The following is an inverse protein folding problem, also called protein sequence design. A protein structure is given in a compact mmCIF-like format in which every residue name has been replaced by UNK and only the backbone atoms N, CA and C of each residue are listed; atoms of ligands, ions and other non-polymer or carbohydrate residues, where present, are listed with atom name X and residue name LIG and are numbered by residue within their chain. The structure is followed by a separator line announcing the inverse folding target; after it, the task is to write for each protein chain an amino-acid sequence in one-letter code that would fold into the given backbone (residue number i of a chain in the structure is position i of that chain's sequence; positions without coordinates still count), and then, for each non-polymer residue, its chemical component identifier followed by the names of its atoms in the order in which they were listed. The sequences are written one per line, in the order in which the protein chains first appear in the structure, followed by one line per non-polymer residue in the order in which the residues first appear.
data_IF_979765319194
#
_entry.id   IF_979765319194
#
_cell.length_a   1.000
_cell.length_b   1.000
_cell.length_c   1.000
_cell.angle_alpha   90.00
_cell.angle_beta   90.00
_cell.angle_gamma   90.00
#
_symmetry.space_group_name_H-M   'P 1'
#
loop_
_entity.id
_entity.type
_entity.pdbx_description
1 polymer ?
#
# COMPACT_ATOMS: atom_id res chain seq x y z
N UNK A 1 -37.16 58.74 -28.22
CA UNK A 1 -36.60 57.19 -28.37
C UNK A 1 -35.42 57.59 -28.96
N UNK A 2 -33.94 58.05 -28.02
CA UNK A 2 -32.72 58.06 -28.75
C UNK A 2 -31.87 56.81 -28.45
N UNK A 3 -31.26 55.93 -29.12
CA UNK A 3 -30.39 54.57 -29.44
C UNK A 3 -29.37 55.44 -29.25
N UNK A 4 -28.33 55.05 -27.78
CA UNK A 4 -26.63 55.62 -28.16
C UNK A 4 -26.53 54.46 -28.51
N UNK A 5 -25.16 54.44 -29.33
CA UNK A 5 -23.96 53.51 -29.78
C UNK A 5 -22.83 53.46 -29.06
N UNK A 6 -22.66 52.63 -27.67
CA UNK A 6 -20.80 53.20 -27.37
C UNK A 6 -20.04 51.99 -28.46
N UNK A 7 -19.08 53.17 -28.89
CA UNK A 7 -18.24 52.26 -30.04
C UNK A 7 -17.28 52.24 -28.87
N UNK A 8 -16.47 50.88 -28.37
CA UNK A 8 -14.91 51.16 -27.43
C UNK A 8 -14.09 50.54 -28.47
N UNK A 9 -13.19 51.87 -28.52
CA UNK A 9 -11.92 51.73 -29.16
C UNK A 9 -10.76 50.76 -28.30
N UNK A 10 -10.27 49.90 -29.23
CA UNK A 10 -9.23 49.31 -28.09
C UNK A 10 -7.59 49.77 -28.91
N UNK A 11 -7.01 50.61 -28.18
CA UNK A 11 -5.97 50.79 -27.94
C UNK A 11 -5.05 49.47 -28.32
N UNK A 12 -4.11 49.12 -29.21
CA UNK A 12 -3.06 48.50 -29.00
C UNK A 12 -2.13 49.49 -28.89
N UNK A 13 -1.54 49.10 -27.61
CA UNK A 13 0.19 49.65 -27.25
C UNK A 13 0.87 48.63 -27.89
N UNK A 14 1.80 48.55 -28.77
CA UNK A 14 2.91 47.95 -29.24
C UNK A 14 4.55 48.50 -28.10
N UNK A 15 4.47 47.55 -27.56
CA UNK A 15 6.09 47.75 -26.75
C UNK A 15 7.17 46.77 -27.67
N UNK A 16 8.14 47.57 -27.94
CA UNK A 16 8.90 47.20 -28.43
C UNK A 16 10.18 46.84 -27.43
N UNK A 17 10.52 45.58 -26.82
CA UNK A 17 11.59 45.04 -25.85
C UNK A 17 12.42 44.83 -26.78
N UNK A 18 13.49 46.11 -26.87
CA UNK A 18 15.13 45.46 -27.18
C UNK A 18 15.84 44.28 -26.16
N UNK A 19 16.67 43.24 -26.93
CA UNK A 19 17.14 42.51 -26.12
C UNK A 19 18.78 42.95 -25.70
N UNK A 20 18.36 42.68 -24.72
CA UNK A 20 20.44 42.75 -24.04
C UNK A 20 20.62 41.30 -23.99
N UNK A 21 21.55 41.22 -24.07
CA UNK A 21 22.72 39.71 -23.70
C UNK A 21 22.81 39.93 -22.23
N UNK A 22 23.04 38.44 -21.46
CA UNK A 22 23.90 38.57 -20.10
C UNK A 22 22.48 38.51 -19.00
N UNK A 23 21.60 37.59 -18.78
CA UNK A 23 21.15 37.67 -17.48
C UNK A 23 20.41 35.94 -17.81
N UNK A 24 21.31 35.25 -16.46
CA UNK A 24 21.10 33.58 -16.39
C UNK A 24 19.49 33.36 -16.14
N UNK A 25 18.66 33.03 -16.96
CA UNK A 25 17.07 32.35 -16.35
C UNK A 25 17.15 32.11 -15.60
N UNK A 26 16.36 32.47 -14.31
CA UNK A 26 15.81 31.96 -13.26
C UNK A 26 15.23 30.60 -13.81
N UNK A 27 16.00 29.31 -12.79
CA UNK A 27 15.05 28.00 -13.36
C UNK A 27 14.43 27.82 -12.85
N UNK A 28 13.32 27.74 -13.57
CA UNK A 28 11.48 27.64 -13.26
C UNK A 28 11.83 26.16 -13.09
N UNK A 29 11.87 26.03 -11.28
CA UNK A 29 11.48 25.22 -10.39
C UNK A 29 10.30 24.70 -11.10
N UNK A 30 10.30 23.58 -11.86
CA UNK A 30 9.12 22.95 -12.53
C UNK A 30 7.97 22.40 -11.17
N UNK A 31 6.90 22.43 -11.73
CA UNK A 31 6.09 21.88 -11.35
C UNK A 31 6.02 20.11 -11.76
N UNK A 32 7.42 19.97 -11.32
CA UNK A 32 7.57 18.28 -11.21
C UNK A 32 6.72 17.97 -10.08
N UNK A 33 5.67 16.99 -10.44
CA UNK A 33 5.12 16.03 -9.17
C UNK A 33 5.61 15.08 -8.58
N UNK A 34 5.66 14.72 -7.40
CA UNK A 34 6.48 14.29 -6.22
C UNK A 34 7.42 13.17 -7.06
N UNK A 35 8.90 13.43 -7.03
CA UNK A 35 9.66 12.33 -7.57
C UNK A 35 9.23 10.75 -7.36
N UNK A 36 8.86 9.94 -8.12
CA UNK A 36 8.99 8.75 -8.13
C UNK A 36 10.30 8.06 -8.26
N UNK A 37 10.90 7.61 -7.31
CA UNK A 37 12.11 6.92 -7.30
C UNK A 37 11.76 5.05 -7.14
N UNK A 38 12.24 4.40 -7.81
CA UNK A 38 12.05 2.86 -8.17
C UNK A 38 13.26 2.24 -7.79
N UNK A 39 12.76 1.16 -6.96
CA UNK A 39 14.04 0.54 -5.97
C UNK A 39 13.80 -0.89 -6.31
N UNK A 40 14.92 -1.39 -6.64
CA UNK A 40 14.70 -3.06 -7.02
C UNK A 40 15.28 -3.42 -5.76
N UNK A 41 13.97 -4.63 -4.88
CA UNK A 41 14.57 -5.35 -3.85
C UNK A 41 15.56 -6.45 -3.90
N UNK A 42 15.86 -6.63 -4.99
CA UNK A 42 16.98 -7.80 -5.03
C UNK A 42 17.59 -7.56 -6.54
N UNK A 43 18.78 -6.80 -6.33
CA UNK A 43 19.53 -6.46 -7.02
C UNK A 43 20.51 -7.45 -7.76
N UNK A 44 20.65 -8.25 -6.67
CA UNK A 44 21.86 -9.24 -7.27
C UNK A 44 21.10 -10.52 -7.23
N UNK A 45 19.82 -10.75 -7.73
CA UNK A 45 18.81 -11.66 -7.54
C UNK A 45 17.92 -12.25 -5.85
N UNK A 46 17.33 -12.80 -6.06
CA UNK A 46 16.38 -13.09 -4.66
C UNK A 46 17.14 -14.26 -4.48
N UNK A 47 16.65 -14.54 -2.91
CA UNK A 47 17.54 -15.93 -2.28
C UNK A 47 16.45 -17.29 -2.82
N UNK A 48 15.08 -16.72 -2.83
CA UNK A 48 13.73 -17.56 -3.25
C UNK A 48 13.77 -17.42 -4.28
N UNK A 49 13.97 -17.17 -5.82
CA UNK A 49 13.58 -16.70 -6.73
C UNK A 49 13.19 -18.46 -7.61
N UNK A 50 12.36 -18.86 -8.61
CA UNK A 50 11.73 -19.62 -9.31
C UNK A 50 11.43 -19.25 -10.36
N UNK A 51 11.83 -20.29 -11.45
CA UNK A 51 11.67 -20.36 -12.48
C UNK A 51 9.83 -20.23 -13.35
N UNK A 52 9.93 -18.84 -14.14
CA UNK A 52 8.42 -18.64 -14.38
C UNK A 52 8.87 -18.43 -16.27
N UNK A 53 7.85 -19.20 -16.70
CA UNK A 53 8.44 -19.30 -18.49
C UNK A 53 6.80 -18.12 -18.94
N UNK A 54 6.15 -17.73 -18.43
CA UNK A 54 4.71 -17.03 -19.24
C UNK A 54 5.64 -15.44 -19.13
N UNK A 55 4.77 -14.87 -20.24
CA UNK A 55 5.19 -13.59 -20.27
C UNK A 55 4.57 -12.72 -19.24
N UNK A 56 5.87 -12.01 -18.83
CA UNK A 56 5.60 -11.17 -17.98
C UNK A 56 5.18 -9.70 -18.01
N UNK A 57 3.80 -9.36 -17.58
CA UNK A 57 3.23 -8.36 -17.88
C UNK A 57 3.72 -6.97 -16.75
N UNK A 58 4.60 -6.69 -17.00
CA UNK A 58 5.66 -6.10 -16.08
C UNK A 58 5.46 -4.44 -16.20
N UNK A 59 5.03 -4.48 -16.85
CA UNK A 59 4.41 -2.89 -17.16
C UNK A 59 4.33 -1.82 -15.57
N UNK A 60 4.88 -1.04 -15.28
CA UNK A 60 4.45 -0.18 -13.91
C UNK A 60 3.47 0.75 -14.16
N UNK A 61 3.41 0.96 -15.34
CA UNK A 61 2.37 1.99 -15.64
C UNK A 61 1.16 1.58 -15.71
N UNK A 62 1.16 0.14 -15.79
CA UNK A 62 -0.38 -0.40 -15.62
C UNK A 62 -1.65 -0.32 -14.15
N UNK A 63 -2.54 -0.36 -14.49
CA UNK A 63 -3.56 -0.38 -13.56
C UNK A 63 -3.66 -1.53 -12.55
N UNK A 64 -2.90 -2.40 -13.33
CA UNK A 64 -2.93 -4.18 -13.36
C UNK A 64 -1.86 -4.44 -13.64
N UNK A 65 -1.07 -5.33 -12.59
CA UNK A 65 -0.08 -6.32 -13.19
C UNK A 65 -0.15 -7.71 -12.64
N UNK A 66 0.47 -8.40 -13.15
CA UNK A 66 0.43 -9.99 -13.18
C UNK A 66 1.69 -10.40 -13.54
N UNK A 67 2.19 -11.29 -13.34
CA UNK A 67 3.83 -12.39 -13.38
C UNK A 67 4.50 -11.51 -13.13
N UNK A 68 4.80 -11.12 -12.15
CA UNK A 68 5.82 -10.03 -11.65
C UNK A 68 6.71 -11.12 -10.62
N UNK A 69 7.85 -11.31 -11.62
CA UNK A 69 8.98 -12.42 -11.25
C UNK A 69 10.30 -11.71 -10.69
N UNK A 70 10.53 -10.26 -10.48
CA UNK A 70 11.11 -9.02 -9.85
C UNK A 70 10.26 -8.28 -9.15
N UNK A 71 11.10 -8.48 -7.87
CA UNK A 71 10.17 -7.36 -6.67
C UNK A 71 10.88 -5.83 -6.78
N UNK A 72 10.06 -5.04 -6.96
CA UNK A 72 10.12 -3.57 -7.29
C UNK A 72 9.93 -2.72 -6.48
N UNK A 73 9.87 -1.21 -5.72
CA UNK A 73 9.29 -0.56 -4.84
C UNK A 73 9.37 1.02 -5.54
N UNK A 74 8.12 0.96 -6.08
CA UNK A 74 8.16 2.76 -5.88
C UNK A 74 8.28 3.14 -4.82
N UNK A 75 8.97 4.28 -4.86
CA UNK A 75 8.74 5.31 -3.29
C UNK A 75 8.44 6.87 -3.39
N UNK A 76 7.29 6.97 -3.22
CA UNK A 76 7.00 8.67 -2.74
C UNK A 76 7.32 9.16 -1.55
N UNK A 77 8.34 10.21 -1.84
CA UNK A 77 9.03 10.61 -0.59
C UNK A 77 8.02 12.00 -0.01
N UNK A 78 7.62 12.26 1.16
CA UNK A 78 6.69 13.20 1.36
C UNK A 78 7.70 14.76 1.52
N UNK A 79 6.85 15.73 1.06
CA UNK A 79 7.75 17.19 0.76
C UNK A 79 8.02 17.96 2.32
N UNK A 80 7.10 17.30 3.11
CA UNK A 80 7.63 17.81 4.59
C UNK A 80 7.36 16.40 5.72
N UNK A 81 8.70 15.55 5.89
CA UNK A 81 8.55 14.15 6.48
C UNK A 81 8.61 13.92 7.73
N UNK A 82 7.62 13.44 8.54
CA UNK A 82 7.27 13.12 9.26
C UNK A 82 8.77 11.88 10.55
N UNK A 83 8.94 11.68 9.57
CA UNK A 83 9.90 10.54 10.33
C UNK A 83 8.81 8.97 9.98
N UNK A 84 7.98 8.83 9.66
CA UNK A 84 7.17 7.82 8.72
C UNK A 84 7.35 7.57 7.74
N UNK A 85 7.39 5.89 7.34
CA UNK A 85 7.25 5.59 6.10
C UNK A 85 6.36 3.92 6.39
N UNK A 86 4.97 4.00 5.24
CA UNK A 86 4.26 3.42 4.93
C UNK A 86 4.89 2.36 3.52
N UNK A 87 4.83 1.13 3.62
CA UNK A 87 4.99 -0.29 2.66
C UNK A 87 3.53 -0.52 2.40
N UNK A 88 3.12 0.07 0.74
CA UNK A 88 1.52 -1.03 0.84
C UNK A 88 1.99 -1.79 -0.13
N UNK A 89 1.18 -3.03 0.22
CA UNK A 89 0.89 -4.53 0.08
C UNK A 89 -0.19 -4.26 -0.98
N UNK A 90 -0.33 -4.25 -2.35
CA UNK A 90 -1.78 -4.33 -3.28
C UNK A 90 -2.02 -5.76 -2.96
N UNK A 91 -3.32 -5.41 -3.23
CA UNK A 91 -4.66 -6.68 -3.66
C UNK A 91 -4.41 -7.44 -4.60
N UNK A 92 -4.91 -8.34 -4.96
CA UNK A 92 -5.32 -8.96 -6.21
C UNK A 92 -5.16 -10.49 -6.41
N UNK A 93 -5.01 -11.25 -5.22
CA UNK A 93 -5.80 -12.63 -4.97
C UNK A 93 -3.80 -13.51 -4.93
N UNK A 94 -3.30 -12.99 -5.02
CA UNK A 94 -1.56 -13.28 -5.72
C UNK A 94 -1.59 -14.28 -6.97
N UNK A 95 -2.80 -13.68 -7.65
CA UNK A 95 -2.68 -13.96 -9.34
C UNK A 95 -2.18 -12.82 -9.74
N UNK A 96 -2.53 -11.29 -9.42
CA UNK A 96 -2.18 -10.06 -10.10
C UNK A 96 -1.91 -9.01 -8.92
N UNK A 97 -1.28 -7.67 -9.07
CA UNK A 97 -1.61 -6.50 -8.39
C UNK A 97 -2.06 -5.41 -8.73
N UNK A 98 -2.88 -5.04 -8.13
CA UNK A 98 -4.11 -4.17 -8.53
C UNK A 98 -3.53 -2.63 -7.59
N UNK A 99 -2.45 -2.02 -9.08
CA UNK A 99 -1.74 -1.29 -8.26
C UNK A 99 -2.01 0.28 -8.47
N UNK A 100 -3.60 0.69 -8.84
CA UNK A 100 -4.76 2.15 -9.13
C UNK A 100 -5.02 2.36 -7.63
N UNK A 101 -6.63 1.63 -7.33
CA UNK A 101 -7.40 2.10 -6.21
C UNK A 101 -6.33 1.09 -4.79
N UNK A 102 -6.39 0.20 -5.05
CA UNK A 102 -5.70 -1.11 -4.10
C UNK A 102 -4.59 -0.43 -3.79
N UNK A 103 -3.79 0.47 -4.42
CA UNK A 103 -2.42 0.87 -4.12
C UNK A 103 -2.10 2.33 -4.40
N UNK A 104 -1.72 3.10 -5.66
CA UNK A 104 -0.97 4.36 -5.75
C UNK A 104 -1.87 5.53 -5.38
N UNK A 105 -3.26 5.58 -5.52
CA UNK A 105 -4.66 6.02 -5.21
C UNK A 105 -4.08 6.63 -3.54
N UNK A 106 -3.87 5.85 -2.63
CA UNK A 106 -3.24 6.53 -1.14
C UNK A 106 -2.05 7.46 -1.08
N UNK A 107 -1.25 7.46 -2.26
CA UNK A 107 0.27 8.18 -1.69
C UNK A 107 -0.15 9.77 -1.67
N UNK A 108 -1.23 10.61 -2.01
CA UNK A 108 -1.15 11.83 -1.84
C UNK A 108 -1.82 12.33 -0.18
N UNK A 109 -2.64 11.13 -0.12
CA UNK A 109 -2.96 11.09 1.25
C UNK A 109 -2.21 11.40 2.50
N UNK A 110 -1.03 10.06 2.47
CA UNK A 110 -0.17 10.01 3.39
C UNK A 110 0.54 11.14 3.37
N UNK A 111 1.43 11.41 1.97
CA UNK A 111 2.20 12.18 1.83
C UNK A 111 2.07 13.22 2.39
N UNK A 112 0.39 13.71 2.12
CA UNK A 112 -0.09 15.46 2.42
C UNK A 112 0.08 15.34 4.21
N UNK A 113 0.00 14.11 5.02
CA UNK A 113 0.55 14.18 6.18
C UNK A 113 1.97 13.76 6.86
N UNK A 114 2.66 13.86 5.80
CA UNK A 114 4.30 13.99 5.91
C UNK A 114 5.05 12.59 6.05
N UNK A 115 3.98 11.82 5.49
CA UNK A 115 4.10 9.98 5.73
C UNK A 115 5.22 9.84 3.83
N UNK A 116 6.15 9.15 4.38
CA UNK A 116 6.58 8.80 3.06
C UNK A 116 5.69 7.44 2.62
N UNK A 117 5.55 7.55 1.50
CA UNK A 117 4.70 6.16 0.87
C UNK A 117 5.35 5.48 -0.36
N UNK A 118 5.37 4.05 0.51
CA UNK A 118 6.00 2.71 -0.85
C UNK A 118 4.79 2.33 -1.50
N UNK A 119 4.80 1.71 -2.60
CA UNK A 119 4.15 0.70 -3.24
C UNK A 119 4.74 -0.66 -3.71
N UNK A 120 5.36 -1.63 -3.17
CA UNK A 120 5.45 -2.72 -3.27
C UNK A 120 5.27 -3.68 -4.27
N UNK A 121 5.43 -3.81 -5.51
CA UNK A 121 5.16 -4.92 -6.39
C UNK A 121 5.79 -6.19 -6.07
N UNK A 122 5.55 -6.97 -5.37
CA UNK A 122 5.74 -7.82 -4.65
C UNK A 122 6.16 -9.21 -5.77
N UNK A 123 7.00 -10.28 -5.75
CA UNK A 123 6.42 -11.48 -6.65
C UNK A 123 5.42 -12.58 -6.60
N UNK A 124 4.83 -12.88 -7.40
CA UNK A 124 3.54 -13.64 -7.24
C UNK A 124 4.13 -14.77 -7.14
N UNK A 125 3.51 -15.47 -5.36
CA UNK A 125 4.06 -16.82 -4.87
C UNK A 125 3.60 -17.80 -5.99
N UNK A 126 2.65 -18.24 -6.78
CA UNK A 126 2.18 -19.61 -7.45
C UNK A 126 2.92 -20.53 -6.69
N UNK A 127 2.35 -20.88 -5.15
CA UNK A 127 2.78 -21.73 -4.83
C UNK A 127 3.93 -21.94 -3.98
N UNK A 128 4.72 -21.20 -3.91
CA UNK A 128 5.90 -20.29 -3.61
C UNK A 128 5.89 -19.30 -2.23
N UNK A 129 5.24 -19.90 -1.45
CA UNK A 129 4.48 -19.41 -0.21
C UNK A 129 5.72 -18.19 0.69
N UNK A 130 6.67 -18.70 0.42
CA UNK A 130 8.23 -17.49 1.44
C UNK A 130 8.05 -16.57 0.43
N UNK A 131 7.91 -15.97 -0.94
CA UNK A 131 8.45 -15.28 -2.00
C UNK A 131 7.70 -13.76 -1.59
N UNK A 132 6.49 -13.21 -1.25
CA UNK A 132 6.13 -12.01 -1.05
C UNK A 132 6.58 -12.10 0.32
N UNK A 133 6.72 -13.11 1.00
CA UNK A 133 7.25 -12.59 2.37
C UNK A 133 8.64 -12.19 2.72
N UNK A 134 8.93 -12.69 1.66
CA UNK A 134 10.85 -12.14 1.61
C UNK A 134 11.34 -10.88 0.88
N UNK A 135 10.02 -11.11 0.03
CA UNK A 135 9.89 -9.27 -0.55
C UNK A 135 10.01 -8.32 0.26
N UNK A 136 8.25 -8.70 1.26
CA UNK A 136 8.01 -7.48 2.41
C UNK A 136 9.44 -7.07 3.12
N UNK A 137 9.88 -7.80 3.69
CA UNK A 137 10.75 -8.42 4.56
C UNK A 137 12.00 -7.75 4.07
N UNK A 138 12.62 -7.61 3.53
CA UNK A 138 13.56 -6.81 2.58
C UNK A 138 13.21 -5.34 2.29
N UNK A 139 11.81 -5.29 1.61
CA UNK A 139 11.53 -3.75 1.68
C UNK A 139 11.77 -3.21 2.58
N UNK A 140 11.05 -3.36 3.70
CA UNK A 140 11.21 -2.80 5.10
C UNK A 140 13.17 -2.77 5.64
N UNK A 141 13.68 -3.80 5.32
CA UNK A 141 14.85 -3.42 5.43
C UNK A 141 15.85 -2.51 4.54
N UNK A 142 15.47 -2.12 3.77
CA UNK A 142 16.17 -0.88 2.42
C UNK A 142 15.33 0.32 3.34
N UNK A 143 13.94 0.25 3.27
CA UNK A 143 13.17 1.39 4.25
C UNK A 143 14.11 1.76 5.35
N UNK A 144 14.03 1.04 6.46
CA UNK A 144 14.71 1.55 7.73
C UNK A 144 16.32 2.09 7.06
N UNK A 145 16.76 1.75 6.11
CA UNK A 145 18.36 2.40 6.05
C UNK A 145 18.50 3.59 4.95
N UNK A 146 17.36 3.84 4.39
CA UNK A 146 16.90 5.14 3.91
C UNK A 146 17.10 6.34 4.99
N UNK A 147 18.52 6.47 5.18
CA UNK A 147 18.70 8.09 6.03
C UNK A 147 18.52 8.85 5.29
N UNK A 148 18.83 9.35 4.11
CA UNK A 148 18.42 10.27 3.18
C UNK A 148 16.82 11.14 3.24
N UNK A 149 16.12 9.84 3.49
CA UNK A 149 14.43 10.22 3.90
C UNK A 149 14.33 10.24 5.23
N UNK A 150 14.92 10.18 6.30
CA UNK A 150 15.31 10.93 7.40
C UNK A 150 13.97 9.58 8.11
N UNK A 151 14.04 8.46 7.65
CA UNK A 151 12.62 7.47 8.46
C UNK A 151 13.21 6.97 10.02
N UNK A 152 12.29 6.72 10.56
CA UNK A 152 12.35 6.33 12.20
C UNK A 152 11.31 5.24 12.31
N UNK A 153 10.65 5.25 11.99
CA UNK A 153 9.14 4.50 11.56
C UNK A 153 9.03 3.56 10.75
N UNK A 154 8.08 2.60 10.29
CA UNK A 154 8.65 1.74 8.96
C UNK A 154 6.69 0.42 9.33
N UNK A 155 5.93 1.33 8.78
CA UNK A 155 4.67 0.86 8.85
C UNK A 155 4.45 -0.28 7.33
N UNK A 156 3.26 -1.22 7.91
CA UNK A 156 2.86 -1.79 6.27
C UNK A 156 1.04 -1.33 6.43
N UNK A 157 0.99 -0.94 5.12
CA UNK A 157 -0.33 -1.06 4.59
C UNK A 157 -1.00 -2.49 3.55
N UNK A 158 -1.92 -3.04 3.88
CA UNK A 158 -2.26 -3.83 2.37
C UNK A 158 -3.46 -4.12 2.31
N UNK A 159 -3.92 -4.08 1.09
CA UNK A 159 -5.47 -4.66 0.76
C UNK A 159 -5.82 -5.91 0.27
N UNK A 160 -6.88 -6.58 0.44
CA UNK A 160 -7.41 -8.10 -0.13
C UNK A 160 -5.87 -8.98 0.41
N UNK A 161 -5.72 -9.51 -0.59
CA UNK A 161 -4.30 -10.83 -0.46
C UNK A 161 -3.27 -10.09 -0.28
N UNK A 162 -2.82 -8.64 -0.50
CA UNK A 162 -2.28 -7.68 -0.16
C UNK A 162 -1.90 -7.34 1.56
N UNK A 163 -3.28 -7.17 2.14
CA UNK A 163 -3.43 -7.44 3.78
C UNK A 163 -2.92 -8.71 4.31
N UNK A 164 -3.28 -10.22 3.21
CA UNK A 164 -2.33 -11.17 3.91
C UNK A 164 -0.87 -11.13 4.31
N UNK A 165 -0.18 -10.30 2.65
CA UNK A 165 1.24 -10.30 2.90
C UNK A 165 1.43 -9.11 4.41
N UNK A 166 0.50 -8.15 4.07
CA UNK A 166 1.03 -7.24 6.11
C UNK A 166 0.46 -7.87 7.53
N UNK A 167 0.16 -8.98 7.42
CA UNK A 167 -0.92 -9.11 8.31
C UNK A 167 0.53 -10.48 8.43
N UNK A 168 0.93 -10.54 7.51
CA UNK A 168 2.07 -12.42 7.88
C UNK A 168 3.57 -11.03 8.04
N UNK A 169 3.99 -10.40 7.52
CA UNK A 169 4.88 -9.64 7.61
C UNK A 169 4.91 -9.09 9.48
N UNK A 170 3.55 -8.63 9.92
CA UNK A 170 3.36 -8.52 11.25
C UNK A 170 3.82 -9.51 12.46
N UNK A 171 3.73 -10.88 11.51
CA UNK A 171 3.45 -12.43 12.47
C UNK A 171 4.54 -13.10 12.64
N UNK A 172 5.01 -13.13 11.17
CA UNK A 172 6.28 -13.84 10.82
C UNK A 172 7.96 -13.20 10.66
N UNK A 173 7.84 -11.96 10.99
CA UNK A 173 8.97 -10.96 11.04
C UNK A 173 10.60 -12.06 11.65
N UNK A 174 11.35 -12.23 11.00
CA UNK A 174 12.64 -12.29 11.47
C UNK A 174 13.13 -11.92 12.72
N UNK A 175 13.48 -10.71 12.80
CA UNK A 175 14.00 -9.82 13.50
C UNK A 175 13.31 -8.58 13.86
N UNK A 176 14.05 -7.84 15.05
CA UNK A 176 13.51 -6.36 15.10
C UNK A 176 13.64 -5.19 13.80
N UNK A 177 14.53 -5.62 12.54
CA UNK A 177 14.68 -4.70 11.84
C UNK A 177 13.23 -4.73 10.44
N UNK A 178 13.04 -6.03 10.88
CA UNK A 178 12.05 -6.57 9.75
C UNK A 178 10.38 -6.46 10.01
N UNK A 179 10.56 -6.30 11.64
CA UNK A 179 9.44 -6.13 12.12
C UNK A 179 8.72 -4.77 11.72
N UNK A 180 7.76 -4.76 11.40
CA UNK A 180 6.66 -3.54 11.23
C UNK A 180 6.49 -2.47 12.55
N UNK A 181 6.44 -1.56 12.89
CA UNK A 181 6.21 -0.57 13.55
C UNK A 181 4.64 -0.54 14.03
N UNK A 182 3.67 -0.83 13.23
CA UNK A 182 2.12 -0.68 12.94
C UNK A 182 1.92 -1.29 11.56
N UNK A 183 0.71 -1.70 11.78
CA UNK A 183 0.03 -2.08 10.03
C UNK A 183 -1.54 -2.26 10.04
N UNK A 184 -1.57 -1.81 8.78
CA UNK A 184 -3.27 -0.92 8.55
C UNK A 184 -3.59 -2.14 7.43
N UNK A 185 -4.86 -2.73 7.22
CA UNK A 185 -5.55 -3.73 6.92
C UNK A 185 -7.02 -3.55 6.19
N UNK A 186 -7.06 -3.46 4.91
CA UNK A 186 -8.02 -3.50 4.20
C UNK A 186 -8.60 -3.90 3.94
N UNK A 187 -9.80 -4.90 4.07
CA UNK A 187 -10.39 -5.87 3.74
C UNK A 187 -9.93 -7.27 3.59
N UNK A 188 -8.94 -7.31 4.62
CA UNK A 188 -7.66 -8.47 4.06
C UNK A 188 -8.19 -10.04 4.20
N UNK A 189 -7.31 -10.24 3.18
CA UNK A 189 -7.42 -12.23 3.40
C UNK A 189 -6.33 -12.15 4.48
N UNK A 190 -7.18 -12.72 5.42
CA UNK A 190 -5.94 -13.13 7.27
C UNK A 190 -5.75 -14.47 7.27
N UNK A 191 -6.48 -15.18 7.14
CA UNK A 191 -7.02 -16.59 7.15
C UNK A 191 -6.44 -17.91 5.63
N UNK A 192 -6.10 -18.96 6.13
CA UNK A 192 -6.02 -19.92 4.85
C UNK A 192 -6.70 -21.20 5.06
N UNK A 193 -7.63 -20.97 6.37
CA UNK A 193 -8.79 -22.02 6.57
C UNK A 193 -9.67 -22.24 5.40
N UNK A 194 -9.96 -23.14 4.74
CA UNK A 194 -10.97 -22.89 3.58
C UNK A 194 -12.34 -23.02 3.78
N UNK A 195 -12.75 -23.03 4.50
CA UNK A 195 -13.68 -22.85 5.43
C UNK A 195 -14.51 -21.32 5.05
N UNK A 196 -13.50 -20.46 5.55
CA UNK A 196 -14.05 -18.64 5.45
C UNK A 196 -12.70 -18.18 4.97
N UNK A 197 -11.58 -18.50 3.94
CA UNK A 197 -10.76 -17.86 3.30
C UNK A 197 -11.46 -17.40 1.72
N UNK A 198 -9.95 -16.64 1.10
CA UNK A 198 -10.22 -16.15 -0.07
C UNK A 198 -9.60 -17.25 -0.67
N UNK A 199 -10.43 -18.30 -1.64
CA UNK A 199 -10.00 -19.47 -2.22
C UNK A 199 -8.88 -18.83 -3.18
N UNK A 200 -9.12 -17.77 -3.86
CA UNK A 200 -7.86 -17.93 -4.66
C UNK A 200 -6.99 -17.30 -4.14
N UNK A 201 -6.85 -17.05 -3.18
CA UNK A 201 -5.71 -16.56 -2.45
C UNK A 201 -5.31 -17.59 -1.95
N UNK A 202 -5.40 -18.53 -1.03
CA UNK A 202 -5.29 -19.63 -0.54
C UNK A 202 -4.40 -20.49 -1.94
N UNK A 203 -4.88 -20.62 -3.28
CA UNK A 203 -4.33 -21.28 -4.37
C UNK A 203 -2.99 -20.96 -4.59
N UNK A 204 -3.29 -19.36 -4.89
CA UNK A 204 -2.26 -18.71 -5.70
C UNK A 204 -0.92 -18.67 -4.35
N UNK A 205 -0.97 -18.57 -2.96
CA UNK A 205 -0.25 -18.82 -2.64
C UNK A 205 0.49 -20.04 -1.85
N UNK A 206 -0.53 -20.43 -1.72
CA UNK A 206 -0.31 -22.26 -1.02
C UNK A 206 -0.36 -23.57 -2.15
N UNK A 207 -0.81 -23.02 -3.31
CA UNK A 207 -1.10 -24.29 -4.39
C UNK A 207 -2.43 -24.49 -4.11
N UNK A 208 -2.76 -25.66 -4.92
CA UNK A 208 -3.93 -26.03 -4.88
C UNK A 208 -4.45 -26.96 -3.93
N UNK A 209 -3.37 -28.03 -3.40
CA UNK A 209 -3.25 -28.94 -2.36
C UNK A 209 -2.50 -28.63 -1.31
N UNK A 210 -2.63 -27.81 -0.56
CA UNK A 210 -1.52 -27.44 0.74
C UNK A 210 -1.68 -28.69 1.72
N UNK A 211 -0.45 -28.87 2.15
CA UNK A 211 -0.87 -29.79 3.99
C UNK A 211 -1.54 -28.74 5.12
N UNK A 212 -2.44 -29.19 5.63
CA UNK A 212 -2.71 -28.56 7.23
C UNK A 212 -1.58 -27.93 8.02
N UNK A 213 -0.63 -28.12 7.72
CA UNK A 213 0.81 -27.46 8.54
C UNK A 213 1.28 -25.89 7.34
N UNK A 214 0.99 -25.89 6.16
CA UNK A 214 1.07 -24.77 5.41
C UNK A 214 -0.04 -23.73 5.71
N UNK A 215 -1.38 -24.36 6.03
CA UNK A 215 -2.64 -23.60 6.03
C UNK A 215 -2.63 -23.34 6.86
N UNK A 216 -2.17 -23.97 8.55
CA UNK A 216 -1.83 -23.31 9.97
C UNK A 216 -1.03 -22.19 9.66
N UNK A 217 0.07 -21.94 9.29
CA UNK A 217 1.10 -21.21 9.16
C UNK A 217 1.06 -20.51 8.50
N UNK A 218 -0.02 -20.24 7.39
CA UNK A 218 0.04 -19.00 7.04
C UNK A 218 -2.00 -18.57 7.28
N UNK A 219 -2.25 -19.12 8.24
CA UNK A 219 -3.06 -18.36 9.28
C UNK A 219 -2.50 -17.51 10.26
N UNK A 220 -2.77 -16.28 9.46
CA UNK A 220 -2.11 -15.25 11.04
C UNK A 220 -2.91 -14.80 11.74
N UNK A 221 -4.19 -15.38 12.46
CA UNK A 221 -4.98 -15.30 13.23
C UNK A 221 -4.37 -16.08 14.73
N UNK A 222 -3.64 -17.12 13.74
CA UNK A 222 -2.67 -18.24 14.84
C UNK A 222 -1.47 -17.55 15.42
N UNK A 223 -1.00 -16.93 14.89
CA UNK A 223 0.17 -16.81 15.10
C UNK A 223 0.60 -15.06 15.87
N UNK A 224 -0.27 -14.39 16.15
CA UNK A 224 -0.68 -12.93 16.80
C UNK A 224 0.30 -13.39 18.40
N UNK A 225 1.04 -12.78 18.60
CA UNK A 225 1.65 -12.49 19.74
C UNK A 225 2.04 -11.19 20.04
N UNK A 226 2.31 -11.30 21.73
CA UNK A 226 2.14 -9.61 22.34
C UNK A 226 2.99 -8.84 21.61
N UNK A 227 3.89 -9.29 20.94
CA UNK A 227 5.06 -8.34 19.98
C UNK A 227 4.22 -7.94 17.98
N UNK A 228 3.34 -8.66 18.32
CA UNK A 228 2.78 -8.46 16.79
C UNK A 228 2.58 -6.96 17.14
N UNK A 229 2.42 -6.11 15.94
CA UNK A 229 2.50 -4.38 15.60
C UNK A 229 1.09 -3.99 16.03
N UNK A 230 0.68 -2.94 16.50
CA UNK A 230 -0.71 -2.02 16.82
C UNK A 230 -1.19 -2.52 15.27
N UNK A 231 -2.41 -2.35 15.29
CA UNK A 231 -3.26 -2.84 13.96
C UNK A 231 -4.50 -1.78 14.10
N UNK A 232 -4.40 -1.27 12.36
CA UNK A 232 -5.74 -0.56 11.76
C UNK A 232 -6.94 -1.73 11.03
N UNK A 233 -7.69 -2.13 11.36
CA UNK A 233 -8.41 -3.12 10.20
C UNK A 233 -9.68 -2.38 10.00
N UNK A 234 -9.85 -1.71 8.37
CA UNK A 234 -11.36 -1.78 8.27
C UNK A 234 -11.80 -2.77 7.29
N UNK A 235 -12.85 -2.78 6.89
CA UNK A 235 -13.78 -4.11 5.83
C UNK A 235 -15.06 -3.60 5.57
N UNK A 236 -16.02 -4.28 4.78
CA UNK A 236 -17.31 -3.85 4.85
C UNK A 236 -18.30 -5.47 5.19
N UNK A 237 -19.68 -4.94 5.63
CA UNK A 237 -19.94 -6.46 6.29
C UNK A 237 -20.43 -6.93 5.05
N UNK A 238 -20.78 -6.79 3.99
CA UNK A 238 -21.67 -7.05 2.89
C UNK A 238 -19.81 -8.04 1.92
N UNK A 239 -18.86 -7.91 2.50
CA UNK A 239 -17.80 -8.27 1.36
C UNK A 239 -18.30 -10.03 1.84
N UNK A 240 -18.43 -10.52 0.30
CA UNK A 240 -18.73 -12.25 0.22
C UNK A 240 -17.33 -12.41 -0.48
N UNK A 241 -17.11 -11.85 -0.67
CA UNK A 241 -15.08 -12.53 -1.40
C UNK A 241 -14.41 -12.86 -0.76
N UNK A 242 -14.09 -12.00 0.29
CA UNK A 242 -13.35 -11.97 1.50
C UNK A 242 -13.60 -12.17 2.70
N UNK A 243 -14.54 -12.99 3.52
CA UNK A 243 -15.69 -12.91 4.55
C UNK A 243 -15.15 -12.25 5.73
N UNK A 244 -15.95 -11.30 6.23
CA UNK A 244 -15.79 -10.64 7.37
C UNK A 244 -15.02 -11.32 8.69
N UNK A 245 -15.44 -12.80 8.61
CA UNK A 245 -14.23 -13.51 9.67
C UNK A 245 -13.10 -13.34 9.33
N UNK A 246 -12.48 -13.39 8.07
CA UNK A 246 -10.55 -12.61 8.05
C UNK A 246 -10.85 -11.80 9.20
N UNK A 247 -11.15 -10.63 9.01
CA UNK A 247 -10.80 -9.40 10.33
C UNK A 247 -11.13 -9.86 11.33
N UNK A 248 -12.52 -10.09 11.78
CA UNK A 248 -12.80 -10.61 12.90
C UNK A 248 -12.01 -11.48 13.74
N UNK A 249 -11.73 -12.61 13.37
CA UNK A 249 -10.96 -13.43 13.89
C UNK A 249 -9.47 -13.10 14.63
N UNK A 250 -8.08 -12.22 13.55
CA UNK A 250 -7.93 -11.40 13.46
C UNK A 250 -7.74 -10.28 14.84
N UNK A 251 -8.73 -9.53 15.12
CA UNK A 251 -8.78 -9.08 15.56
C UNK A 251 -8.87 -9.65 17.06
N UNK A 252 -10.02 -10.42 17.68
CA UNK A 252 -9.98 -11.34 18.56
C UNK A 252 -8.55 -11.49 18.73
N UNK A 253 -7.67 -12.48 17.62
CA UNK A 253 -6.39 -12.87 18.41
C UNK A 253 -5.47 -11.76 19.08
N UNK A 254 -5.87 -10.14 18.04
CA UNK A 254 -5.09 -9.12 18.49
C UNK A 254 -4.94 -8.98 19.75
N UNK A 255 -6.52 -8.58 20.62
CA UNK A 255 -7.34 -8.67 22.04
C UNK A 255 -6.70 -9.58 22.92
N UNK A 256 -6.53 -10.77 22.37
CA UNK A 256 -6.31 -11.99 23.84
C UNK A 256 -4.68 -12.16 23.60
N UNK A 257 -3.98 -11.47 22.79
CA UNK A 257 -2.63 -11.04 23.08
C UNK A 257 -2.45 -9.76 23.30
N UNK A 258 -3.24 -8.64 23.66
CA UNK A 258 -3.29 -7.55 24.21
C UNK A 258 -2.69 -6.72 23.17
N UNK A 259 -2.47 -6.85 22.02
CA UNK A 259 -2.41 -5.93 20.97
C UNK A 259 -2.82 -4.33 20.74
N UNK A 260 -2.63 -3.45 20.72
CA UNK A 260 -3.41 -2.43 20.70
C UNK A 260 -4.25 -2.60 18.87
N UNK A 261 -5.20 -2.86 18.82
CA UNK A 261 -6.15 -2.88 17.63
C UNK A 261 -7.33 -2.15 17.55
N UNK A 262 -7.52 -1.36 16.69
CA UNK A 262 -8.76 -0.71 16.02
C UNK A 262 -9.41 -1.43 14.84
N UNK A 263 -10.46 -1.59 14.83
CA UNK A 263 -11.44 -1.79 13.66
C UNK A 263 -12.58 -1.44 13.42
N UNK A 264 -12.55 -0.43 12.22
CA UNK A 264 -13.99 -0.24 11.36
C UNK A 264 -14.60 -0.64 10.75
N UNK A 265 -15.96 -1.07 10.64
CA UNK A 265 -16.93 -2.25 10.01
C UNK A 265 -17.63 -0.81 9.06
N UNK A 266 -17.53 -1.04 7.88
CA UNK A 266 -18.51 -0.33 7.17
C UNK A 266 -20.28 -1.14 6.58
N UNK A 267 -21.23 -0.58 6.91
CA UNK A 267 -22.30 -1.90 6.93
C UNK A 267 -22.56 -1.83 5.37
N UNK A 268 -21.98 -1.39 4.66
CA UNK A 268 -21.81 -1.44 2.84
C UNK A 268 -20.77 -1.27 2.04
N UNK A 269 -20.39 -1.78 1.23
CA UNK A 269 -19.35 -1.66 0.32
C UNK A 269 -18.45 -2.33 -0.58
N UNK A 270 -18.90 -3.84 -0.11
CA UNK A 270 -18.00 -4.86 -0.55
C UNK A 270 -16.45 -5.08 -0.78
N UNK A 271 -16.45 -6.31 -1.39
CA UNK A 271 -14.76 -6.21 -1.69
C UNK A 271 -14.24 -5.10 -2.78
N UNK A 272 -13.07 -5.05 -2.13
CA UNK A 272 -12.22 -4.39 -3.19
C UNK A 272 -12.60 -2.32 -3.43
N UNK A 273 -12.81 -1.63 -2.35
CA UNK A 273 -13.24 -0.39 -2.60
C UNK A 273 -12.01 0.54 -2.61
N UNK A 274 -11.15 0.43 -1.81
CA UNK A 274 -9.46 0.78 -1.78
C UNK A 274 -9.55 2.17 -1.66
N UNK A 275 -8.90 3.19 -2.62
CA UNK A 275 -9.01 4.33 -2.46
C UNK A 275 -10.16 5.05 -3.63
N UNK A 276 -11.20 4.80 -3.53
CA UNK A 276 -12.01 5.14 -4.27
C UNK A 276 -12.81 6.58 -3.73
N UNK A 277 -12.94 7.48 -5.04
CA UNK A 277 -13.94 8.69 -4.48
C UNK A 277 -15.20 8.50 -4.15
N UNK A 278 -15.85 7.30 -4.77
CA UNK A 278 -17.16 7.23 -4.89
C UNK A 278 -17.76 6.06 -3.95
N UNK A 279 -16.57 5.83 -2.82
CA UNK A 279 -17.34 4.66 -1.62
C UNK A 279 -17.66 5.45 -0.55
N UNK A 280 -18.61 5.18 -0.34
CA UNK A 280 -20.06 5.74 0.16
C UNK A 280 -19.37 6.31 2.10
N UNK A 281 -18.58 5.33 2.46
CA UNK A 281 -18.14 5.64 3.99
C UNK A 281 -16.40 6.10 3.65
N UNK A 282 -16.24 6.34 2.60
CA UNK A 282 -14.71 6.78 2.46
C UNK A 282 -14.25 8.00 3.94
N UNK A 283 -15.04 8.87 4.05
CA UNK A 283 -14.21 9.80 4.67
C UNK A 283 -14.39 9.22 6.42
N UNK A 284 -15.44 8.41 6.68
CA UNK A 284 -15.47 7.71 7.85
C UNK A 284 -14.25 7.20 8.03
N UNK A 285 -14.49 6.08 7.19
CA UNK A 285 -12.93 4.92 7.75
C UNK A 285 -11.14 5.96 7.38
N UNK A 286 -11.04 6.92 6.97
CA UNK A 286 -9.90 7.78 6.56
C UNK A 286 -10.05 8.97 7.74
N UNK A 287 -10.82 9.38 8.27
CA UNK A 287 -11.17 10.04 9.38
C UNK A 287 -10.34 9.32 10.82
N UNK A 288 -10.92 8.11 10.81
CA UNK A 288 -10.39 7.13 12.40
C UNK A 288 -9.15 6.58 11.77
N UNK A 289 -8.75 6.51 10.75
CA UNK A 289 -7.05 6.36 10.48
C UNK A 289 -6.64 7.25 10.47
N UNK A 290 -6.45 8.94 9.93
CA UNK A 290 -6.02 9.76 10.58
C UNK A 290 -5.88 9.84 12.27
N UNK A 291 -6.97 9.56 12.99
CA UNK A 291 -6.47 10.09 14.36
C UNK A 291 -5.75 8.87 15.00
N UNK A 292 -6.07 7.59 14.40
CA UNK A 292 -5.71 6.14 14.68
C UNK A 292 -3.56 6.74 14.33
N UNK A 293 -3.59 6.83 13.14
CA UNK A 293 -2.26 7.48 13.21
C UNK A 293 -1.85 8.51 14.05
N UNK A 294 -2.34 9.42 14.75
CA UNK A 294 -1.99 10.45 15.23
C UNK A 294 -1.61 9.75 16.75
N UNK A 295 -2.16 8.93 17.23
CA UNK A 295 -2.61 9.02 18.80
C UNK A 295 -1.91 7.46 19.00
N UNK A 296 -1.77 6.59 17.87
CA UNK A 296 -1.54 5.18 18.12
C UNK A 296 0.07 5.16 17.91
N UNK A 297 0.30 5.87 16.60
CA UNK A 297 1.64 5.67 15.59
C UNK A 297 2.65 6.69 15.92
N UNK A 298 2.45 7.85 16.31
CA UNK A 298 3.15 9.13 16.85
C UNK A 298 3.85 8.79 18.84
N UNK A 299 3.77 7.88 19.41
CA UNK A 299 3.72 7.94 20.53
C UNK A 299 5.71 8.35 20.57
#
# INVERSE_FOLDING_TARGET
MKRYLLTIILALAALSVTAQPGGGRPAFAGFFGPRVDTVKIWPNGAPNAYEYTAPANQDPRRSVANNYTEAIMEVYPARNPNGQCIIMCPGGGYAMLSLSHEARNFKDWFNARGITYCVLLYRMPRGHHDVPLSDIEEAIRIMRGRTDLGITSVGVIGTSAGGHVASTISTHYKDAVTRPDFQILIYPVITMDPSFTHKGSLDGLLGENPSQELIDLYSNEKHVTPDTPPAFITLASDDFLVPPANSLRYYEALLANRVSATMFILPSGGHGYGWNDTQLFKNEWTSALSTWLDHVVRK
#
